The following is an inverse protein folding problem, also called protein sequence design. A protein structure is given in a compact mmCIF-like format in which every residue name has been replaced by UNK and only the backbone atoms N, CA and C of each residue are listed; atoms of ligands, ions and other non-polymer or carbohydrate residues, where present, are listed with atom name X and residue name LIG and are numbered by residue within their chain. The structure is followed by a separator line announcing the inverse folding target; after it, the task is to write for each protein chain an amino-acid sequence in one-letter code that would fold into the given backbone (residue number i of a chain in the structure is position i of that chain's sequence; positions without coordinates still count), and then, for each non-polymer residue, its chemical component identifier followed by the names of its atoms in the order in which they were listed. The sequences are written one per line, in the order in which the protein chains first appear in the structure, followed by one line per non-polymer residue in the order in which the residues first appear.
data_IF_381904540416
#
_entry.id   IF_381904540416
#
_cell.length_a   1.000
_cell.length_b   1.000
_cell.length_c   1.000
_cell.angle_alpha   90.00
_cell.angle_beta   90.00
_cell.angle_gamma   90.00
#
_symmetry.space_group_name_H-M   'P 1'
#
loop_
_entity.id
_entity.type
_entity.pdbx_description
1 polymer ?
#
# COMPACT_ATOMS: atom_id res chain seq x y z
N UNK A 1 20.51 7.90 0.61
CA UNK A 1 20.78 6.83 0.75
C UNK A 1 19.82 5.41 -0.89
N UNK A 2 18.65 5.73 -0.21
CA UNK A 2 17.70 4.19 -1.33
C UNK A 2 17.68 5.70 -2.51
N UNK A 3 16.94 6.42 -2.71
CA UNK A 3 17.02 7.41 -3.70
C UNK A 3 18.36 7.43 -4.66
N UNK A 4 19.57 7.79 -3.95
CA UNK A 4 20.98 8.08 -4.38
C UNK A 4 21.16 6.35 -5.24
N UNK A 5 20.99 5.82 -4.43
CA UNK A 5 21.60 4.16 -4.55
C UNK A 5 20.13 3.64 -6.16
N UNK A 6 19.60 4.61 -6.66
CA UNK A 6 18.79 4.62 -8.08
C UNK A 6 17.20 3.54 -7.52
N UNK A 7 16.99 3.65 -6.09
CA UNK A 7 15.92 2.96 -5.59
C UNK A 7 14.69 3.83 -5.81
N UNK A 8 13.95 3.59 -6.96
CA UNK A 8 12.16 3.79 -6.70
C UNK A 8 11.64 3.84 -4.94
N UNK A 9 11.46 5.44 -4.52
CA UNK A 9 10.20 5.10 -3.14
C UNK A 9 9.33 4.98 -2.92
N UNK A 10 8.58 4.08 -2.52
CA UNK A 10 6.81 3.65 -2.46
C UNK A 10 6.83 3.79 -1.34
N UNK A 11 5.38 5.06 -0.50
CA UNK A 11 5.29 5.12 0.82
C UNK A 11 4.07 4.05 0.67
N UNK A 12 4.48 2.81 1.71
CA UNK A 12 3.04 1.81 1.70
C UNK A 12 2.25 2.75 3.64
N UNK A 13 1.25 2.20 3.34
CA UNK A 13 1.04 2.58 4.65
C UNK A 13 -0.25 2.19 4.72
N UNK A 14 -0.52 1.52 6.07
CA UNK A 14 -1.91 0.87 7.06
C UNK A 14 -2.76 1.81 7.06
N UNK A 15 -3.78 2.37 6.88
CA UNK A 15 -4.60 2.87 7.54
C UNK A 15 -6.02 2.18 8.46
N UNK A 16 -6.05 2.63 9.54
CA UNK A 16 -7.38 2.61 10.44
C UNK A 16 -7.85 3.87 11.12
N UNK A 17 -9.11 3.31 10.90
CA UNK A 17 -10.14 4.55 11.19
C UNK A 17 -10.06 4.97 12.59
N UNK A 18 -10.01 6.12 13.40
CA UNK A 18 -9.64 7.07 14.35
C UNK A 18 -8.58 7.08 14.82
N UNK A 19 -6.88 6.10 14.21
CA UNK A 19 -5.94 6.16 14.31
C UNK A 19 -4.54 6.96 13.91
N UNK A 20 -5.12 7.14 12.60
CA UNK A 20 -3.89 7.73 11.32
C UNK A 20 -4.86 8.19 10.39
N UNK A 21 -6.03 7.88 10.17
CA UNK A 21 -6.98 8.84 8.89
C UNK A 21 -6.85 9.93 8.71
N UNK A 22 -6.76 10.63 9.71
CA UNK A 22 -6.15 12.17 9.90
C UNK A 22 -4.77 12.84 9.16
N UNK A 23 -3.96 11.63 8.75
CA UNK A 23 -2.85 11.69 8.54
C UNK A 23 -2.55 11.36 6.42
N UNK A 24 -4.00 10.94 6.42
CA UNK A 24 -4.34 11.05 4.01
C UNK A 24 -3.51 12.03 3.58
N UNK A 25 -3.82 12.81 4.20
CA UNK A 25 -3.18 14.44 3.28
C UNK A 25 -2.23 14.75 3.88
N UNK A 26 -1.66 14.31 4.74
CA UNK A 26 0.23 14.52 5.46
C UNK A 26 0.94 13.78 4.58
N UNK A 27 0.10 12.73 4.76
CA UNK A 27 1.49 11.63 3.70
C UNK A 27 1.58 11.89 1.95
N UNK A 28 0.23 12.49 1.25
CA UNK A 28 0.36 12.92 0.28
C UNK A 28 0.89 14.12 0.11
N UNK A 29 0.88 15.12 1.02
CA UNK A 29 1.74 16.63 0.78
C UNK A 29 2.76 16.44 1.06
N UNK A 30 3.45 14.94 1.81
CA UNK A 30 4.92 14.88 2.08
C UNK A 30 5.50 14.11 0.82
N UNK A 31 4.54 13.71 -0.24
CA UNK A 31 5.22 13.66 -1.87
C UNK A 31 5.48 14.15 -2.73
N UNK A 32 4.17 15.35 -2.51
CA UNK A 32 4.06 16.30 -3.18
C UNK A 32 5.45 17.43 -3.12
N UNK A 33 6.03 17.65 -1.51
CA UNK A 33 6.64 18.44 -1.50
C UNK A 33 7.72 17.45 -1.53
N UNK A 34 7.86 16.24 -1.68
CA UNK A 34 9.10 15.64 -2.15
C UNK A 34 9.48 14.44 -4.02
N UNK A 35 8.68 15.58 -5.18
CA UNK A 35 8.42 14.71 -6.14
C UNK A 35 9.77 14.11 -6.43
N UNK A 36 10.96 14.61 -6.64
CA UNK A 36 11.86 14.01 -7.49
C UNK A 36 12.23 12.42 -6.54
N UNK A 37 11.80 11.90 -5.35
CA UNK A 37 11.95 10.98 -5.33
C UNK A 37 10.58 10.09 -4.56
N UNK A 38 9.61 10.35 -4.85
CA UNK A 38 8.58 9.66 -4.52
C UNK A 38 7.52 9.53 -5.51
N UNK A 39 7.16 8.53 -5.90
CA UNK A 39 6.50 8.76 -7.08
C UNK A 39 5.00 7.54 -6.87
N UNK A 40 4.52 7.23 -5.96
CA UNK A 40 3.65 6.30 -5.18
C UNK A 40 3.47 6.32 -3.85
N UNK A 41 2.30 6.58 -3.96
CA UNK A 41 1.54 6.15 -2.32
C UNK A 41 0.69 5.24 -2.28
N UNK A 42 0.64 3.84 -1.36
CA UNK A 42 0.15 2.32 -1.53
C UNK A 42 -0.63 3.02 -0.25
N UNK A 43 -2.13 3.29 0.27
CA UNK A 43 -2.38 3.03 1.45
C UNK A 43 -3.33 2.05 1.59
N UNK A 44 -3.16 1.06 2.76
CA UNK A 44 -3.78 -0.10 2.96
C UNK A 44 -4.95 0.21 3.87
N UNK A 45 -5.80 0.08 3.68
CA UNK A 45 -6.72 -0.31 4.78
C UNK A 45 -6.86 -1.62 5.86
N UNK A 46 -7.27 -1.33 7.08
CA UNK A 46 -6.82 -2.71 8.03
C UNK A 46 -7.84 -3.04 7.17
N UNK A 47 -6.73 -4.65 7.25
CA UNK A 47 -8.09 -5.98 7.20
C UNK A 47 -7.66 -6.80 9.03
N UNK A 48 -9.07 -6.48 9.53
CA UNK A 48 -8.75 -7.91 10.98
C UNK A 48 -8.27 -8.87 10.75
N UNK A 49 -7.43 -9.50 10.66
CA UNK A 49 -6.58 -10.44 10.44
C UNK A 49 -5.59 -10.37 11.75
N UNK A 50 -5.26 -12.05 11.55
CA UNK A 50 -4.13 -12.70 12.59
C UNK A 50 -3.95 -12.24 13.65
N UNK A 51 -3.64 -11.15 14.40
CA UNK A 51 -3.45 -11.18 15.72
C UNK A 51 -4.98 -10.40 16.00
N UNK A 52 -5.12 -9.47 15.71
CA UNK A 52 -6.93 -8.98 15.43
C UNK A 52 -8.27 -9.78 15.29
N UNK A 53 -8.19 -11.38 15.00
CA UNK A 53 -8.97 -11.94 14.85
C UNK A 53 -10.43 -12.10 15.74
N UNK A 54 -9.82 -11.71 17.16
CA UNK A 54 -10.31 -11.42 18.36
C UNK A 54 -10.95 -10.20 17.97
N UNK A 55 -11.22 -9.32 17.58
CA UNK A 55 -11.77 -7.90 17.43
C UNK A 55 -13.15 -7.33 17.55
N UNK A 56 -13.38 -7.04 18.72
CA UNK A 56 -14.31 -6.73 19.23
C UNK A 56 -15.62 -6.13 18.29
N UNK A 57 -17.16 -6.31 18.08
CA UNK A 57 -17.39 -5.63 17.28
C UNK A 57 -17.61 -4.29 17.05
N UNK A 58 -17.43 -3.63 18.36
CA UNK A 58 -17.72 -2.23 18.22
C UNK A 58 -16.55 -1.52 18.36
N UNK A 59 -14.97 -1.91 18.04
CA UNK A 59 -13.99 -1.76 17.85
C UNK A 59 -13.68 -1.89 16.55
N UNK A 60 -13.70 -2.98 15.89
CA UNK A 60 -14.29 -3.18 13.98
C UNK A 60 -14.72 -2.41 13.33
N UNK A 61 -15.98 -1.49 14.09
CA UNK A 61 -16.70 -0.66 13.48
C UNK A 61 -16.18 0.77 13.83
N UNK A 62 -15.40 1.46 13.95
CA UNK A 62 -14.93 2.06 14.72
C UNK A 62 -13.47 2.40 13.93
N UNK A 63 -13.26 1.61 13.85
CA UNK A 63 -11.54 1.31 13.07
C UNK A 63 -11.88 0.61 12.06
N UNK A 64 -12.76 0.38 11.26
CA UNK A 64 -12.68 0.29 9.93
C UNK A 64 -12.44 1.29 9.19
N UNK A 65 -11.79 1.18 7.59
CA UNK A 65 -11.45 2.26 7.01
C UNK A 65 -11.97 1.86 5.83
N UNK A 66 -12.39 2.51 4.30
CA UNK A 66 -13.15 1.84 3.63
C UNK A 66 -12.25 3.05 2.05
N UNK A 67 -11.93 2.44 1.24
CA UNK A 67 -11.32 2.43 0.04
C UNK A 67 -11.91 4.39 -0.16
N UNK A 68 -13.60 3.87 0.19
CA UNK A 68 -14.92 4.90 -0.14
C UNK A 68 -14.13 6.20 1.01
N UNK A 69 -13.37 6.13 1.86
CA UNK A 69 -13.44 7.08 3.11
C UNK A 69 -12.18 7.42 2.78
N UNK A 70 -11.01 6.62 1.49
CA UNK A 70 -9.48 7.25 1.61
C UNK A 70 -9.82 8.33 0.51
N UNK A 71 -10.94 7.85 -0.92
CA UNK A 71 -11.06 9.19 -1.64
C UNK A 71 -11.38 10.34 -0.96
N UNK A 72 -12.56 10.54 -0.44
CA UNK A 72 -13.12 11.58 1.09
C UNK A 72 -12.21 11.69 1.31
N UNK A 73 -11.45 11.25 2.07
CA UNK A 73 -9.86 11.77 3.05
C UNK A 73 -9.00 12.71 2.41
N UNK A 74 -8.93 12.36 0.56
CA UNK A 74 -7.91 13.05 0.20
C UNK A 74 -8.72 14.19 0.15
N UNK A 75 -9.84 14.44 -0.40
CA UNK A 75 -10.23 15.75 -1.00
C UNK A 75 -10.98 16.30 0.32
N UNK A 76 -10.89 15.88 1.00
CA UNK A 76 -11.10 16.51 2.94
C UNK A 76 -10.24 17.64 2.98
N UNK A 77 -8.66 16.32 2.86
CA UNK A 77 -7.80 16.90 3.95
C UNK A 77 -6.31 17.77 2.86
N UNK A 78 -6.59 17.43 1.35
CA UNK A 78 -5.39 17.86 0.22
C UNK A 78 -6.23 18.84 -0.83
N UNK A 79 -7.51 18.60 -0.93
CA UNK A 79 -9.02 19.63 -1.34
C UNK A 79 -8.50 19.07 -2.98
N UNK A 80 -8.10 17.94 -3.45
CA UNK A 80 -7.39 17.41 -4.82
C UNK A 80 -8.95 16.48 -4.95
N UNK A 81 -8.81 15.86 -6.40
CA UNK A 81 -9.83 14.83 -6.62
C UNK A 81 -10.98 15.48 -6.51
N UNK A 82 -11.90 14.29 -7.45
CA UNK A 82 -13.32 14.40 -6.63
C UNK A 82 -13.83 12.48 -6.92
N UNK A 83 -13.96 12.45 -5.32
CA UNK A 83 -14.78 11.47 -5.28
C UNK A 83 -15.50 10.21 -6.02
N UNK A 84 -16.41 10.59 -6.27
CA UNK A 84 -16.90 9.91 -7.27
C UNK A 84 -16.93 9.92 -8.84
N UNK A 85 -15.40 10.57 -9.18
CA UNK A 85 -15.38 10.70 -10.69
C UNK A 85 -13.80 10.46 -11.20
N UNK A 86 -12.57 10.87 -9.87
CA UNK A 86 -11.49 10.03 -10.38
C UNK A 86 -10.52 9.55 -9.93
N UNK A 87 -11.95 8.79 -9.30
CA UNK A 87 -10.62 7.11 -9.04
C UNK A 87 -11.25 6.06 -9.53
N UNK A 88 -10.08 5.47 -9.86
CA UNK A 88 -10.73 4.11 -10.78
C UNK A 88 -10.11 2.67 -9.55
N UNK A 89 -10.97 1.82 -10.59
CA UNK A 89 -9.99 0.27 -10.24
C UNK A 89 -8.92 0.50 -10.90
N UNK A 90 -7.73 -0.72 -10.06
CA UNK A 90 -6.13 -0.56 -10.17
C UNK A 90 -6.09 -1.44 -11.85
N UNK A 91 -7.21 -2.00 -11.52
CA UNK A 91 -7.45 -3.03 -13.00
C UNK A 91 -7.48 -2.69 -14.31
N UNK A 92 -8.15 -0.96 -14.25
CA UNK A 92 -7.55 -0.16 -15.32
C UNK A 92 -6.25 -0.46 -16.15
N UNK A 93 -5.34 -0.70 -15.26
CA UNK A 93 -3.69 -0.53 -15.84
C UNK A 93 -3.80 -1.82 -17.06
N UNK A 94 -4.52 -2.77 -16.60
CA UNK A 94 -4.60 -3.56 -18.12
C UNK A 94 -5.14 -3.58 -19.40
N UNK A 95 -5.76 -2.47 -19.43
CA UNK A 95 -5.98 -2.22 -20.63
C UNK A 95 -4.33 -1.04 -21.24
N UNK A 96 -4.06 -0.42 -20.32
CA UNK A 96 -2.35 0.20 -21.21
C UNK A 96 -1.45 -0.85 -21.02
N UNK A 97 -1.40 -2.11 -20.28
CA UNK A 97 -0.51 -3.17 -20.95
C UNK A 97 -0.69 -3.91 -22.12
N UNK A 98 -2.13 -4.13 -22.07
CA UNK A 98 -2.36 -4.67 -23.34
C UNK A 98 -2.21 -3.78 -24.74
N UNK A 99 -2.43 -2.89 -24.63
CA UNK A 99 -2.13 -1.82 -25.60
C UNK A 99 -0.59 -1.90 -26.06
N UNK A 100 0.50 -2.05 -25.02
CA UNK A 100 1.50 -1.64 -25.47
C UNK A 100 2.38 -3.14 -25.63
N UNK A 101 1.82 -3.83 -25.48
CA UNK A 101 1.84 -5.49 -25.78
C UNK A 101 1.83 -5.54 -27.07
N UNK A 102 0.31 -5.46 -28.13
CA UNK A 102 -0.04 -5.24 -29.28
C UNK A 102 1.53 -4.57 -30.17
N UNK A 103 1.91 -3.31 -29.28
CA UNK A 103 2.91 -2.32 -29.69
C UNK A 103 4.42 -3.16 -29.68
N UNK A 104 4.89 -4.04 -28.78
CA UNK A 104 5.59 -4.45 -29.20
C UNK A 104 5.51 -5.92 -29.65
N UNK A 105 4.70 -6.28 -29.74
CA UNK A 105 4.09 -7.26 -30.79
C UNK A 105 4.97 -8.55 -30.08
N UNK A 106 4.12 -9.78 -30.66
CA UNK A 106 4.64 -11.04 -30.50
C UNK A 106 5.62 -11.47 -30.13
N UNK A 107 6.82 -11.14 -30.65
CA UNK A 107 8.15 -11.61 -30.82
C UNK A 107 8.89 -10.92 -29.59
N UNK A 108 8.35 -10.06 -28.90
CA UNK A 108 9.16 -9.53 -27.39
C UNK A 108 8.92 -10.56 -26.52
N UNK A 109 10.13 -11.02 -25.93
CA UNK A 109 10.94 -12.05 -24.84
C UNK A 109 9.86 -11.91 -23.93
N UNK A 110 9.23 -10.88 -23.28
CA UNK A 110 8.20 -10.55 -21.88
C UNK A 110 7.55 -9.25 -22.18
N UNK A 111 6.12 -9.62 -22.15
CA UNK A 111 5.04 -8.87 -21.79
C UNK A 111 5.30 -7.95 -20.98
N UNK A 112 4.02 -6.90 -20.61
CA UNK A 112 3.91 -5.86 -19.88
C UNK A 112 3.50 -5.79 -18.97
N UNK A 113 3.94 -5.40 -17.76
CA UNK A 113 3.46 -5.68 -16.16
C UNK A 113 2.10 -5.11 -15.92
N UNK A 114 0.97 -5.82 -15.91
CA UNK A 114 -0.42 -5.96 -15.85
C UNK A 114 -0.50 -6.00 -14.16
N UNK A 115 -1.36 -4.90 -13.77
CA UNK A 115 -2.48 -5.33 -12.68
C UNK A 115 -3.54 -5.89 -12.80
N UNK A 116 -3.57 -6.92 -13.18
CA UNK A 116 -4.92 -7.86 -13.55
C UNK A 116 -5.24 -8.52 -12.29
N UNK A 117 -5.71 -7.44 -11.06
CA UNK A 117 -6.44 -8.10 -9.76
C UNK A 117 -8.01 -7.62 -9.91
N UNK A 118 -9.26 -7.93 -9.43
CA UNK A 118 -10.42 -8.01 -9.12
C UNK A 118 -10.47 -6.22 -8.87
N UNK A 119 -11.62 -5.87 -9.27
CA UNK A 119 -11.97 -4.32 -9.55
C UNK A 119 -12.14 -3.94 -8.45
N UNK A 120 -12.80 -4.53 -7.63
CA UNK A 120 -12.67 -4.25 -6.17
C UNK A 120 -11.73 -4.53 -4.76
N UNK A 121 -10.76 -4.98 -5.95
CA UNK A 121 -9.43 -5.08 -4.90
C UNK A 121 -9.04 -3.58 -4.54
N UNK A 122 -9.08 -2.73 -5.31
CA UNK A 122 -8.21 -1.62 -4.78
C UNK A 122 -8.63 -0.14 -6.09
N UNK A 123 -8.65 0.75 -5.66
CA UNK A 123 -8.55 2.25 -6.97
C UNK A 123 -7.48 2.98 -6.38
N UNK A 124 -7.48 4.02 -7.37
CA UNK A 124 -6.07 5.01 -7.63
C UNK A 124 -6.53 6.04 -8.06
N UNK A 125 -6.21 6.69 -7.85
CA UNK A 125 -5.98 8.12 -8.90
C UNK A 125 -4.83 8.90 -8.85
N UNK A 126 -3.93 9.30 -9.68
CA UNK A 126 -3.02 10.49 -10.67
C UNK A 126 -3.03 11.81 -10.16
N UNK A 127 -1.80 12.23 -10.13
CA UNK A 127 -1.86 14.12 -9.92
C UNK A 127 0.00 13.48 -10.74
N UNK A 128 -0.60 14.82 -11.65
CA UNK A 128 0.76 15.39 -12.41
C UNK A 128 1.35 16.50 -11.70
N UNK A 129 2.80 16.59 -10.84
CA UNK A 129 3.39 17.32 -10.30
C UNK A 129 4.62 17.57 -11.12
N UNK A 130 5.26 19.06 -11.31
CA UNK A 130 6.26 19.53 -11.84
C UNK A 130 7.42 19.87 -10.29
N UNK A 131 7.93 18.83 -10.91
CA UNK A 131 9.24 18.44 -9.71
C UNK A 131 10.04 19.84 -9.54
N UNK A 132 9.89 20.74 -10.36
CA UNK A 132 10.75 22.20 -9.85
C UNK A 132 9.95 23.12 -9.02
N UNK A 133 8.82 23.73 -10.08
CA UNK A 133 8.08 24.56 -9.77
C UNK A 133 6.62 23.96 -8.76
N UNK A 134 6.30 22.93 -8.85
CA UNK A 134 5.29 22.11 -7.82
C UNK A 134 4.00 22.26 -8.12
N UNK A 135 3.68 22.74 -9.39
CA UNK A 135 2.48 23.00 -10.25
C UNK A 135 2.13 21.97 -10.37
N UNK A 136 1.04 21.24 -10.07
CA UNK A 136 0.65 20.32 -9.86
C UNK A 136 -0.98 20.58 -10.32
N UNK A 137 -2.05 19.18 -10.42
CA UNK A 137 -3.08 18.66 -11.16
C UNK A 137 -3.71 17.30 -11.18
N UNK A 138 -4.61 17.35 -10.64
CA UNK A 138 -5.05 15.98 -10.81
C UNK A 138 -5.34 15.20 -12.33
N UNK A 139 -4.67 13.98 -12.47
CA UNK A 139 -4.89 13.90 -14.19
C UNK A 139 -6.50 13.73 -14.46
N UNK A 140 -7.59 13.16 -14.11
CA UNK A 140 -8.66 13.27 -14.20
C UNK A 140 -9.49 14.47 -14.84
N UNK A 141 -8.60 15.21 -14.69
CA UNK A 141 -9.20 16.77 -14.65
C UNK A 141 -8.62 17.39 -15.74
N UNK A 142 -7.89 16.94 -16.87
CA UNK A 142 -7.36 17.13 -17.99
C UNK A 142 -7.68 16.15 -18.98
N UNK A 143 -7.41 14.80 -18.43
CA UNK A 143 -7.64 13.91 -19.11
C UNK A 143 -8.74 12.48 -19.04
N UNK A 144 -9.43 12.69 -19.97
CA UNK A 144 -10.50 11.96 -19.55
C UNK A 144 -10.73 10.46 -19.89
N UNK A 145 -10.10 9.70 -18.62
CA UNK A 145 -9.79 8.17 -18.57
C UNK A 145 -10.80 7.12 -19.33
N UNK A 146 -11.99 7.36 -18.54
CA UNK A 146 -12.97 6.28 -18.90
C UNK A 146 -12.61 6.32 -20.58
N UNK A 147 -12.76 7.44 -21.27
CA UNK A 147 -12.88 7.85 -22.83
C UNK A 147 -11.25 6.55 -23.19
N UNK A 148 -10.74 7.42 -22.87
CA UNK A 148 -9.30 7.22 -23.10
C UNK A 148 -8.83 5.65 -23.50
N UNK A 149 -9.39 4.94 -22.20
CA UNK A 149 -9.41 3.61 -21.80
C UNK A 149 -10.59 2.70 -22.79
N UNK A 150 -11.69 3.27 -23.10
CA UNK A 150 -13.08 2.66 -23.90
C UNK A 150 -12.14 3.02 -25.55
N UNK A 151 -11.41 3.88 -25.91
CA UNK A 151 -11.17 4.40 -27.21
C UNK A 151 -9.30 3.10 -27.65
N UNK A 152 -8.80 3.54 -26.19
CA UNK A 152 -7.63 2.49 -26.06
C UNK A 152 -7.97 0.99 -26.29
N UNK A 153 -8.99 0.17 -25.81
CA UNK A 153 -9.31 -0.88 -25.54
C UNK A 153 -9.58 -1.94 -26.94
N UNK A 154 -10.63 -0.41 -27.97
CA UNK A 154 -10.79 -0.57 -29.56
C UNK A 154 -9.46 -0.44 -30.38
N UNK A 155 -8.67 0.38 -29.93
CA UNK A 155 -7.89 0.17 -30.62
C UNK A 155 -6.39 -0.59 -30.64
N UNK A 156 -6.47 -1.39 -29.81
CA UNK A 156 -5.67 -2.48 -29.33
C UNK A 156 -6.60 -4.18 -29.93
N UNK A 157 -8.00 -4.65 -29.61
CA UNK A 157 -8.83 -4.60 -30.21
C UNK A 157 -9.13 -5.48 -31.78
N UNK A 158 -8.65 -3.96 -32.27
CA UNK A 158 -8.53 -4.47 -33.90
C UNK A 158 -6.97 -4.91 -33.98
N UNK A 159 -6.07 -4.80 -33.47
CA UNK A 159 -4.78 -5.45 -33.51
C UNK A 159 -4.19 -5.08 -34.62
N UNK A 160 -4.08 -3.51 -35.08
CA UNK A 160 -3.51 -3.34 -36.05
C UNK A 160 -1.98 -3.24 -35.99
N UNK A 161 -1.52 -2.89 -37.00
CA UNK A 161 -0.07 -2.62 -36.98
C UNK A 161 0.62 -1.18 -36.11
N UNK A 162 1.95 -1.88 -35.74
CA UNK A 162 2.30 -0.46 -34.35
C UNK A 162 2.18 0.97 -35.27
N UNK A 163 2.61 1.06 -35.78
CA UNK A 163 2.59 2.52 -36.81
C UNK A 163 0.95 3.13 -36.79
N UNK A 164 -0.10 2.29 -36.89
CA UNK A 164 -1.21 2.50 -36.94
C UNK A 164 -2.17 2.77 -36.04
N UNK A 165 -1.58 2.32 -34.65
CA UNK A 165 -2.08 1.54 -33.23
C UNK A 165 -1.51 2.55 -32.38
N UNK A 166 -0.01 3.50 -32.53
CA UNK A 166 0.17 4.48 -32.04
C UNK A 166 -0.29 5.70 -32.66
N UNK A 167 -0.41 5.62 -33.99
CA UNK A 167 -1.27 6.87 -34.49
C UNK A 167 -2.25 7.26 -34.09
N UNK A 168 -3.67 6.34 -33.98
CA UNK A 168 -4.75 5.85 -33.32
C UNK A 168 -4.77 6.39 -32.19
N UNK A 169 -3.90 5.62 -30.69
CA UNK A 169 -3.17 6.48 -29.74
C UNK A 169 -3.09 7.56 -29.43
N UNK A 170 -2.19 8.52 -30.32
CA UNK A 170 -1.85 9.91 -30.26
C UNK A 170 -3.39 10.28 -30.70
N UNK A 171 -4.15 10.45 -31.30
CA UNK A 171 -5.67 10.28 -32.02
C UNK A 171 -6.87 10.60 -30.71
N UNK A 172 -6.30 9.27 -29.89
CA UNK A 172 -7.31 8.85 -28.28
C UNK A 172 -7.11 9.81 -27.06
N UNK A 173 -5.73 10.18 -26.91
CA UNK A 173 -5.38 11.31 -26.58
C UNK A 173 -5.55 12.26 -26.63
N UNK A 174 -5.46 12.62 -27.77
CA UNK A 174 -5.73 14.29 -28.47
C UNK A 174 -7.43 14.07 -27.88
N UNK A 175 -8.22 13.69 -28.08
CA UNK A 175 -9.73 13.83 -28.03
C UNK A 175 -10.42 13.25 -26.62
N UNK A 176 -9.25 12.84 -25.89
CA UNK A 176 -9.64 12.72 -24.44
C UNK A 176 -8.74 13.85 -23.25
N UNK A 177 -8.07 14.86 -23.87
CA UNK A 177 -7.29 15.87 -23.72
C UNK A 177 -8.03 16.98 -23.23
N UNK A 178 -7.99 17.76 -22.56
CA UNK A 178 -8.69 19.05 -21.94
C UNK A 178 -7.06 20.07 -21.15
N UNK A 179 -7.03 20.86 -21.80
CA UNK A 179 -5.97 21.56 -21.60
C UNK A 179 -6.36 22.53 -21.02
N UNK A 180 -7.57 22.79 -20.01
CA UNK A 180 -8.12 23.80 -19.33
C UNK A 180 -7.51 23.69 -17.77
N UNK A 181 -7.97 21.98 -17.78
CA UNK A 181 -7.38 21.66 -16.31
C UNK A 181 -6.31 20.91 -16.09
N UNK A 182 -4.84 21.15 -17.10
CA UNK A 182 -3.90 20.76 -17.18
C UNK A 182 -2.79 21.82 -16.19
N UNK A 183 -1.62 21.59 -15.87
CA UNK A 183 -0.63 22.40 -15.25
C UNK A 183 -0.50 23.20 -16.22
N UNK A 184 -0.45 24.76 -16.27
CA UNK A 184 -0.22 25.87 -17.27
C UNK A 184 1.05 25.54 -18.05
N UNK A 185 2.23 25.09 -16.91
CA UNK A 185 3.64 24.38 -17.59
C UNK A 185 3.05 23.34 -18.48
N UNK A 186 2.57 22.20 -18.51
CA UNK A 186 2.37 21.36 -19.01
C UNK A 186 2.09 21.14 -20.56
N UNK A 187 3.06 20.74 -21.76
CA UNK A 187 2.29 20.69 -22.62
C UNK A 187 2.21 19.77 -23.19
N UNK A 188 1.28 19.48 -24.01
CA UNK A 188 0.99 18.45 -25.07
C UNK A 188 1.57 17.29 -25.19
N UNK A 189 3.00 18.02 -25.84
CA UNK A 189 4.19 17.10 -26.31
C UNK A 189 5.00 16.72 -24.66
N UNK A 190 4.98 17.33 -23.98
CA UNK A 190 5.05 16.50 -22.49
C UNK A 190 4.46 15.58 -21.89
N UNK A 191 2.94 15.59 -22.40
CA UNK A 191 2.23 13.96 -22.20
C UNK A 191 2.53 13.19 -23.01
N UNK A 192 2.67 13.80 -24.55
CA UNK A 192 2.99 12.28 -24.83
C UNK A 192 4.39 11.80 -25.07
N UNK A 193 5.27 12.42 -24.77
CA UNK A 193 6.38 12.24 -23.99
C UNK A 193 6.67 10.98 -22.96
N UNK A 194 5.74 11.77 -22.42
CA UNK A 194 5.51 10.70 -20.27
C UNK A 194 4.72 9.36 -21.34
N UNK A 195 3.77 9.76 -21.91
CA UNK A 195 3.48 8.19 -22.54
C UNK A 195 3.89 7.29 -22.91
N UNK A 196 4.89 7.84 -23.99
CA UNK A 196 5.81 7.01 -24.66
C UNK A 196 7.11 6.82 -24.05
N UNK A 197 7.23 7.13 -22.76
CA UNK A 197 8.52 6.78 -22.18
C UNK A 197 7.64 5.75 -20.88
N UNK A 198 6.84 6.03 -20.46
CA UNK A 198 6.08 4.82 -19.45
C UNK A 198 6.02 3.37 -20.36
N UNK A 199 5.58 3.47 -21.70
CA UNK A 199 4.93 2.27 -22.30
C UNK A 199 6.08 1.71 -23.43
N UNK A 200 7.04 2.73 -23.92
CA UNK A 200 7.93 2.43 -24.97
C UNK A 200 7.43 2.24 -26.37
N UNK A 201 6.20 3.52 -26.81
CA UNK A 201 5.80 2.89 -27.40
C UNK A 201 6.45 3.24 -28.88
N UNK A 202 7.37 4.47 -28.61
CA UNK A 202 7.96 4.87 -30.16
C UNK A 202 9.40 3.85 -29.84
N UNK A 203 9.88 3.39 -29.30
CA UNK A 203 11.44 2.92 -29.13
C UNK A 203 12.23 4.00 -29.54
N UNK A 204 12.02 5.05 -28.44
CA UNK A 204 12.89 6.26 -28.02
C UNK A 204 13.92 5.95 -27.06
N UNK A 205 14.91 6.18 -26.85
CA UNK A 205 15.58 5.47 -25.56
C UNK A 205 15.51 6.73 -24.60
N UNK A 206 14.56 6.33 -23.35
CA UNK A 206 14.60 7.36 -22.11
C UNK A 206 15.44 7.11 -20.76
N UNK A 207 16.51 6.19 -21.74
CA UNK A 207 17.43 5.08 -20.11
C UNK A 207 16.42 3.82 -20.23
N UNK A 208 17.30 2.72 -20.11
CA UNK A 208 17.12 1.34 -19.69
C UNK A 208 15.88 1.20 -18.29
N UNK A 209 15.24 0.01 -18.25
CA UNK A 209 14.68 -0.16 -16.86
C UNK A 209 14.44 -1.35 -16.84
N UNK A 210 15.64 -2.08 -17.77
CA UNK A 210 15.97 -3.60 -17.52
C UNK A 210 16.43 -3.64 -16.21
N UNK A 211 17.32 -5.29 -15.62
CA UNK A 211 18.14 -5.59 -14.95
C UNK A 211 19.61 -5.07 -15.31
N UNK A 212 20.09 -4.83 -16.37
CA UNK A 212 21.21 -4.09 -17.04
C UNK A 212 21.28 -2.78 -16.42
N UNK A 213 19.98 -1.90 -16.31
CA UNK A 213 20.41 -0.59 -16.17
C UNK A 213 21.57 -0.18 -15.31
N UNK A 214 21.90 1.18 -15.98
CA UNK A 214 23.21 1.83 -15.02
C UNK A 214 22.24 3.13 -14.51
N UNK A 215 23.55 3.76 -13.38
CA UNK A 215 23.15 4.95 -13.44
C UNK A 215 22.87 6.15 -13.93
N UNK A 216 23.23 6.15 -15.72
CA UNK A 216 23.24 7.49 -16.30
C UNK A 216 21.58 7.05 -16.24
N UNK A 217 21.20 5.67 -17.04
CA UNK A 217 19.98 5.35 -17.12
C UNK A 217 18.88 6.42 -16.24
N UNK A 218 19.55 6.18 -15.07
CA UNK A 218 17.96 6.45 -14.05
C UNK A 218 18.00 7.75 -14.06
N UNK A 219 19.27 8.58 -13.96
CA UNK A 219 19.68 10.05 -14.27
C UNK A 219 19.04 10.60 -15.59
N UNK A 220 19.00 10.06 -16.46
CA UNK A 220 18.33 10.24 -18.23
C UNK A 220 17.07 10.25 -17.74
N UNK A 221 16.91 9.43 -17.02
CA UNK A 221 14.73 9.20 -16.61
C UNK A 221 14.99 10.41 -15.53
N UNK A 222 15.17 10.67 -14.66
CA UNK A 222 15.03 11.35 -13.69
C UNK A 222 14.97 13.07 -14.42
N UNK A 223 15.96 13.47 -14.97
CA UNK A 223 16.00 14.30 -16.25
C UNK A 223 14.15 15.08 -16.22
N UNK A 224 13.45 14.36 -16.29
CA UNK A 224 12.04 14.86 -16.87
C UNK A 224 11.66 15.49 -15.75
N UNK A 225 10.93 16.75 -16.01
CA UNK A 225 10.13 17.81 -14.93
C UNK A 225 9.16 17.25 -14.37
N UNK A 226 8.53 16.29 -14.55
CA UNK A 226 7.16 15.78 -14.49
C UNK A 226 7.45 14.11 -13.58
N UNK A 227 6.40 14.89 -12.52
CA UNK A 227 6.71 13.25 -11.93
C UNK A 227 4.80 12.86 -11.81
N UNK A 228 4.44 11.67 -11.96
CA UNK A 228 3.13 11.07 -12.40
C UNK A 228 2.81 10.30 -10.64
N UNK A 229 2.51 11.10 -9.76
CA UNK A 229 1.96 10.66 -8.70
C UNK A 229 0.98 9.91 -8.39
N UNK A 230 1.14 8.74 -8.38
CA UNK A 230 0.26 7.77 -7.83
C UNK A 230 -0.29 7.75 -6.73
N UNK A 231 -1.45 7.72 -6.48
CA UNK A 231 -1.87 7.92 -5.22
C UNK A 231 -3.27 6.34 -5.19
N UNK A 232 -3.03 5.75 -4.50
CA UNK A 232 -3.59 4.08 -4.43
C UNK A 232 -3.93 3.90 -3.05
N UNK A 233 -5.14 3.15 -3.24
CA UNK A 233 -5.92 2.07 -1.88
C UNK A 233 -6.11 1.17 -2.59
N UNK A 234 -5.20 -0.01 -1.88
CA UNK A 234 -5.94 -1.54 -2.00
C UNK A 234 -6.16 -1.69 -0.50
N UNK A 235 -7.46 -2.87 -0.43
CA UNK A 235 -7.66 -3.17 1.09
C UNK A 235 -7.79 -4.53 1.02
N UNK A 236 -6.62 -5.31 1.75
CA UNK A 236 -6.93 -6.49 1.92
C UNK A 236 -8.47 -7.28 2.71
N UNK A 237 -8.40 -8.44 2.45
CA UNK A 237 -9.93 -8.91 2.55
C UNK A 237 -9.83 -9.30 4.34
N UNK A 238 -10.46 -9.46 4.71
CA UNK A 238 -10.96 -10.09 6.16
C UNK A 238 -12.67 -10.25 5.93
N UNK A 239 -13.07 -10.68 7.12
CA UNK A 239 -14.55 -11.30 7.28
C UNK A 239 -15.64 -10.50 6.79
N UNK A 240 -15.11 -9.18 6.57
CA UNK A 240 -16.06 -8.00 6.30
C UNK A 240 -16.39 -7.75 5.00
N UNK A 241 -15.49 -8.25 4.22
CA UNK A 241 -15.23 -8.21 2.84
C UNK A 241 -14.60 -9.70 1.81
N UNK A 242 -14.73 -10.60 2.23
CA UNK A 242 -14.28 -11.76 1.69
C UNK A 242 -15.22 -12.47 0.60
N UNK A 243 -14.51 -12.31 -0.38
CA UNK A 243 -15.16 -12.67 -1.49
C UNK A 243 -14.23 -13.81 -2.42
N UNK A 244 -14.90 -14.89 -2.91
CA UNK A 244 -14.10 -15.95 -3.57
C UNK A 244 -13.40 -15.71 -4.67
N UNK A 245 -14.11 -14.84 -5.54
CA UNK A 245 -13.57 -14.11 -6.99
C UNK A 245 -12.59 -13.23 -6.79
N UNK A 246 -12.44 -12.45 -5.92
CA UNK A 246 -11.00 -11.28 -5.21
C UNK A 246 -10.28 -12.41 -4.85
N UNK A 247 -9.92 -13.00 -4.39
CA UNK A 247 -9.37 -14.19 -3.62
C UNK A 247 -8.44 -15.49 -5.25
N UNK A 248 -9.75 -15.36 -6.07
CA UNK A 248 -9.30 -16.22 -7.64
C UNK A 248 -8.39 -14.79 -8.30
N UNK A 249 -8.26 -13.95 -8.48
CA UNK A 249 -7.67 -12.92 -9.30
C UNK A 249 -6.89 -12.21 -8.13
N UNK A 250 -6.71 -12.46 -6.75
CA UNK A 250 -5.37 -12.09 -6.22
C UNK A 250 -3.62 -11.74 -6.92
N UNK A 251 -3.07 -10.67 -7.13
CA UNK A 251 -2.37 -10.58 -7.99
C UNK A 251 -0.70 -10.48 -6.69
N UNK A 252 -1.33 -10.79 -5.30
CA UNK A 252 -0.25 -10.83 -4.47
C UNK A 252 0.05 -12.19 -4.15
N UNK A 253 1.01 -12.77 -4.56
CA UNK A 253 1.59 -14.57 -3.84
C UNK A 253 2.20 -14.61 -3.04
N UNK A 254 2.16 -15.32 -1.84
CA UNK A 254 2.70 -15.77 -1.24
C UNK A 254 3.44 -17.10 -1.72
N UNK A 255 4.81 -17.43 -1.60
CA UNK A 255 5.45 -18.93 -2.01
C UNK A 255 5.74 -19.53 -0.70
N UNK A 256 5.00 -20.56 -0.42
CA UNK A 256 5.20 -21.85 0.74
C UNK A 256 6.30 -23.04 0.31
N UNK A 257 6.48 -23.41 0.82
CA UNK A 257 6.81 -24.59 1.07
C UNK A 257 5.36 -25.72 -0.04
N UNK A 258 4.19 -25.84 0.35
CA UNK A 258 3.10 -26.49 -0.36
C UNK A 258 3.37 -26.05 -1.73
N UNK A 259 3.91 -24.64 -1.97
CA UNK A 259 3.33 -23.63 -3.55
C UNK A 259 3.12 -22.34 -3.50
N UNK A 260 2.53 -21.90 -4.01
CA UNK A 260 1.79 -20.51 -4.31
C UNK A 260 0.50 -20.30 -3.68
N UNK A 261 0.40 -19.99 -3.07
CA UNK A 261 -1.29 -19.11 -2.17
C UNK A 261 -1.60 -17.49 -1.77
N UNK A 262 -2.33 -17.28 -2.73
CA UNK A 262 -3.04 -15.72 -2.63
C UNK A 262 -2.81 -15.17 -0.95
N UNK A 263 -2.42 -13.49 -1.01
CA UNK A 263 -2.42 -13.14 0.07
C UNK A 263 -3.59 -12.99 0.94
N UNK A 264 -5.07 -12.95 0.32
CA UNK A 264 -5.97 -13.38 1.17
C UNK A 264 -6.38 -14.99 1.33
N UNK A 265 -6.23 -15.48 0.54
CA UNK A 265 -6.18 -17.10 1.27
C UNK A 265 -5.20 -17.65 2.20
N UNK A 266 -4.17 -16.66 1.99
CA UNK A 266 -3.03 -16.89 3.73
C UNK A 266 -3.50 -16.17 4.63
N UNK A 267 -3.51 -14.50 4.51
CA UNK A 267 -3.76 -14.60 5.73
C UNK A 267 -5.69 -14.45 6.49
N UNK A 268 -6.37 -14.45 5.57
CA UNK A 268 -7.58 -14.66 5.64
C UNK A 268 -8.54 -15.70 5.47
N UNK A 269 -9.55 -15.97 6.32
CA UNK A 269 -10.58 -16.69 6.17
C UNK A 269 -10.37 -18.22 6.81
N UNK A 270 -10.21 -19.62 6.05
CA UNK A 270 -10.21 -20.45 6.74
C UNK A 270 -8.31 -20.91 7.43
N UNK A 271 -7.48 -19.83 7.53
CA UNK A 271 -6.49 -20.10 8.67
C UNK A 271 -5.29 -20.53 8.41
N UNK A 272 -5.56 -20.78 6.46
CA UNK A 272 -4.00 -20.96 5.89
C UNK A 272 -2.67 -21.16 6.59
N UNK A 273 -2.66 -19.59 6.98
CA UNK A 273 -1.35 -19.15 7.19
C UNK A 273 -0.81 -20.43 8.44
N UNK A 274 -2.00 -20.30 9.71
CA UNK A 274 -1.88 -21.16 10.91
C UNK A 274 -1.29 -22.43 10.82
N UNK A 275 -1.86 -22.97 9.77
CA UNK A 275 -1.77 -24.70 9.10
C UNK A 275 -0.39 -24.90 8.48
N UNK A 276 0.09 -23.62 8.17
CA UNK A 276 1.45 -23.88 7.48
C UNK A 276 2.47 -23.47 8.21
N UNK A 277 2.18 -22.24 9.12
CA UNK A 277 3.43 -21.75 10.16
C UNK A 277 3.20 -23.27 11.12
N UNK A 278 2.38 -23.58 11.39
CA UNK A 278 2.36 -24.80 12.23
C UNK A 278 2.96 -26.26 12.02
N UNK A 279 2.99 -26.39 10.59
CA UNK A 279 3.12 -27.76 10.12
C UNK A 279 5.01 -27.37 10.16
N UNK A 280 5.51 -26.35 9.62
CA UNK A 280 6.57 -25.76 9.29
C UNK A 280 7.43 -25.30 10.65
N UNK A 281 6.84 -24.71 12.07
CA UNK A 281 7.40 -24.19 12.68
C UNK A 281 8.59 -24.84 13.17
N UNK A 282 9.62 -24.46 13.43
CA UNK A 282 11.02 -25.09 14.15
C UNK A 282 11.50 -24.93 15.69
N UNK A 283 11.12 -23.42 16.09
CA UNK A 283 11.18 -23.07 17.56
C UNK A 283 10.15 -22.12 17.64
N UNK A 284 9.83 -22.28 19.26
CA UNK A 284 9.51 -21.35 19.53
C UNK A 284 10.38 -20.23 19.80
N UNK A 285 9.41 -18.84 20.07
CA UNK A 285 10.30 -17.40 20.42
C UNK A 285 10.88 -17.59 21.33
N UNK A 286 10.55 -18.42 22.62
CA UNK A 286 11.43 -19.05 23.95
C UNK A 286 12.61 -19.44 23.67
N UNK A 287 12.77 -20.74 23.12
CA UNK A 287 13.70 -21.48 22.31
C UNK A 287 14.85 -20.69 21.61
N UNK A 288 13.92 -20.09 20.68
CA UNK A 288 15.50 -18.62 19.70
C UNK A 288 15.68 -17.58 21.06
N UNK A 289 14.97 -17.38 21.89
CA UNK A 289 15.93 -16.47 22.47
C UNK A 289 16.93 -17.03 23.60
N UNK A 290 16.94 -18.42 24.16
CA UNK A 290 17.60 -19.07 24.83
C UNK A 290 18.90 -18.93 23.83
N UNK A 291 18.71 -19.21 23.20
CA UNK A 291 19.63 -20.07 22.09
C UNK A 291 20.84 -18.82 21.38
N UNK A 292 19.85 -17.69 21.30
CA UNK A 292 20.24 -16.23 20.20
C UNK A 292 20.84 -15.31 20.96
N UNK A 293 19.56 -15.13 22.06
CA UNK A 293 19.85 -14.05 22.63
C UNK A 293 18.34 -13.40 22.30
N UNK A 294 18.46 -12.42 22.91
CA UNK A 294 16.98 -11.28 22.31
C UNK A 294 17.78 -9.91 21.33
N UNK A 295 17.03 -10.17 20.48
CA UNK A 295 17.24 -9.00 19.05
C UNK A 295 16.63 -7.29 20.10
N UNK A 296 17.89 -6.27 19.71
CA UNK A 296 17.10 -5.35 19.95
C UNK A 296 15.75 -5.05 18.81
N UNK A 297 14.97 -4.53 19.56
CA UNK A 297 13.48 -4.07 19.13
C UNK A 297 13.17 -2.62 19.71
N UNK A 298 13.34 -1.55 18.47
CA UNK A 298 12.94 -0.30 18.58
C UNK A 298 11.28 -0.48 18.20
N UNK A 299 10.73 -0.10 19.13
CA UNK A 299 8.94 0.04 19.28
C UNK A 299 8.76 1.02 20.36
N UNK A 300 7.12 1.72 20.60
CA UNK A 300 6.70 2.32 21.32
C UNK A 300 7.57 3.47 21.29
N UNK A 301 8.34 4.32 20.37
CA UNK A 301 8.91 5.49 20.48
C UNK A 301 10.32 5.40 21.31
N UNK A 302 10.82 4.11 21.12
CA UNK A 302 12.09 4.33 20.97
C UNK A 302 13.07 4.73 19.90
N UNK A 303 13.79 5.62 20.30
CA UNK A 303 14.66 5.80 18.80
C UNK A 303 15.77 5.08 18.31
N UNK A 304 16.16 4.63 16.89
CA UNK A 304 16.73 4.17 16.15
C UNK A 304 18.37 4.74 16.61
N UNK A 305 19.42 4.54 16.67
CA UNK A 305 20.61 4.88 16.52
C UNK A 305 21.26 4.99 15.29
N UNK A 306 20.87 6.17 14.55
CA UNK A 306 21.48 6.32 12.95
C UNK A 306 22.80 7.08 13.14
N UNK A 307 24.09 6.81 12.33
CA UNK A 307 25.07 6.97 12.01
C UNK A 307 25.18 8.18 11.59
N UNK A 308 23.99 8.65 10.76
CA UNK A 308 24.05 10.29 10.18
C UNK A 308 22.78 9.99 9.90
N UNK A 309 22.07 11.11 10.59
CA UNK A 309 20.83 11.88 10.75
C UNK A 309 20.25 12.76 9.54
N UNK A 310 21.70 12.98 8.83
CA UNK A 310 21.27 14.47 8.00
C UNK A 310 20.46 13.59 6.21
N UNK A 311 19.37 14.28 6.19
CA UNK A 311 18.64 14.60 4.77
C UNK A 311 18.36 15.57 4.14
N UNK A 312 17.85 15.06 2.90
CA UNK A 312 17.56 16.11 2.10
C UNK A 312 15.88 16.42 2.03
N UNK A 313 15.01 15.58 2.83
CA UNK A 313 13.52 15.41 2.88
C UNK A 313 12.94 16.63 3.36
N UNK A 314 11.94 17.50 2.55
CA UNK A 314 11.03 18.37 3.14
C UNK A 314 10.38 17.91 4.02
N UNK A 315 9.59 18.10 5.09
CA UNK A 315 9.08 18.28 6.18
C UNK A 315 7.94 19.31 6.57
N UNK A 316 6.90 19.00 6.97
CA UNK A 316 6.19 19.95 6.91
C UNK A 316 5.78 20.03 8.67
N UNK A 317 6.59 20.87 9.52
CA UNK A 317 6.18 20.89 11.12
C UNK A 317 4.70 20.75 11.30
N UNK A 318 4.08 21.52 10.82
CA UNK A 318 2.50 21.19 11.39
C UNK A 318 2.27 19.83 10.82
N UNK A 319 2.92 19.26 10.17
CA UNK A 319 1.95 17.90 9.85
C UNK A 319 2.74 16.69 10.45
N UNK A 320 3.59 17.10 10.86
CA UNK A 320 4.87 16.64 11.95
C UNK A 320 4.50 16.29 13.03
N UNK A 321 3.58 17.96 14.00
CA UNK A 321 2.72 18.00 15.26
C UNK A 321 1.50 17.22 15.10
N UNK A 322 0.80 17.10 14.44
CA UNK A 322 0.03 16.27 13.55
C UNK A 322 -1.21 16.56 14.86
N UNK A 323 -1.71 17.90 14.82
CA UNK A 323 -2.80 18.66 15.70
C UNK A 323 -4.00 18.23 15.61
N UNK A 324 -4.59 17.20 15.03
CA UNK A 324 -5.52 17.24 14.63
C UNK A 324 -6.19 15.65 15.23
N UNK A 325 -5.55 14.73 15.68
CA UNK A 325 -5.50 13.29 16.38
C UNK A 325 -6.88 13.14 16.57
N UNK A 326 -7.37 12.12 15.66
CA UNK A 326 -8.70 12.06 15.96
C UNK A 326 -8.89 11.00 17.36
N UNK A 327 -9.97 11.03 18.32
CA UNK A 327 -10.18 10.21 19.03
C UNK A 327 -10.89 9.31 18.90
N UNK A 328 -11.01 8.34 19.72
CA UNK A 328 -11.96 6.88 19.72
C UNK A 328 -12.37 6.55 21.07
N UNK A 329 -13.75 6.12 21.42
CA UNK A 329 -14.22 5.71 22.56
C UNK A 329 -13.70 4.18 22.82
N UNK A 330 -13.18 3.88 24.06
CA UNK A 330 -12.85 2.28 24.55
C UNK A 330 -11.35 2.34 24.16
N UNK A 331 -10.93 0.91 23.69
CA UNK A 331 -10.00 0.61 23.96
C UNK A 331 -9.02 0.62 21.91
N UNK A 332 -7.93 1.00 22.14
CA UNK A 332 -7.28 1.09 20.39
C UNK A 332 -6.98 0.09 20.08
N UNK A 333 -6.68 -1.07 20.84
CA UNK A 333 -6.06 -2.06 20.42
C UNK A 333 -6.24 -3.25 21.65
N UNK A 334 -6.00 -4.79 20.61
CA UNK A 334 -6.56 -6.06 21.51
C UNK A 334 -5.96 -6.10 22.91
N UNK A 335 -4.59 -5.61 22.63
CA UNK A 335 -4.04 -5.41 24.46
C UNK A 335 -5.04 -4.55 25.30
N UNK A 336 -5.59 -3.58 24.88
CA UNK A 336 -5.94 -2.17 25.78
C UNK A 336 -7.30 -3.51 26.04
N UNK A 337 -7.95 -4.30 25.20
CA UNK A 337 -9.48 -4.60 25.78
C UNK A 337 -9.40 -5.66 26.25
N UNK A 338 -7.85 -6.42 26.44
CA UNK A 338 -7.74 -7.58 27.06
C UNK A 338 -7.70 -6.96 29.01
N UNK A 339 -6.81 -6.09 28.93
CA UNK A 339 -6.53 -5.13 30.19
C UNK A 339 -7.54 -4.79 30.81
N UNK A 340 -8.81 -3.98 30.08
CA UNK A 340 -10.60 -3.49 30.43
C UNK A 340 -11.26 -4.75 30.66
N UNK A 341 -11.08 -6.17 30.24
CA UNK A 341 -11.55 -6.57 30.29
C UNK A 341 -11.27 -7.39 31.80
N UNK A 342 -10.08 -7.82 31.90
CA UNK A 342 -9.29 -8.25 33.55
C UNK A 342 -9.52 -7.03 34.44
N UNK A 343 -9.88 -5.49 34.13
CA UNK A 343 -10.10 -4.53 34.88
C UNK A 343 -11.89 -5.06 35.52
N UNK A 344 -12.42 -5.03 34.30
CA UNK A 344 -14.24 -5.59 34.48
C UNK A 344 -14.48 -7.16 35.28
N UNK A 345 -13.49 -7.94 34.96
CA UNK A 345 -14.18 -9.00 35.95
C UNK A 345 -13.09 -9.14 37.17
N UNK A 346 -11.96 -8.42 37.72
CA UNK A 346 -11.56 -8.22 38.82
C UNK A 346 -12.64 -7.37 40.04
N UNK A 347 -13.33 -6.12 39.26
CA UNK A 347 -14.46 -5.61 40.22
C UNK A 347 -15.56 -6.23 40.13
N UNK A 348 -16.25 -6.94 39.06
CA UNK A 348 -17.37 -7.14 39.08
C UNK A 348 -17.64 -9.14 39.97
N UNK A 349 -16.12 -9.56 39.99
CA UNK A 349 -16.30 -11.28 40.02
C UNK A 349 -15.80 -11.03 41.31
N UNK A 350 -14.55 -10.99 41.39
CA UNK A 350 -13.99 -10.80 43.04
C UNK A 350 -14.20 -9.75 43.92
N UNK A 351 -14.61 -8.27 43.55
CA UNK A 351 -14.87 -7.38 44.47
C UNK A 351 -16.45 -7.80 45.08
N UNK A 352 -17.10 -8.14 44.37
CA UNK A 352 -19.05 -8.40 44.53
C UNK A 352 -18.78 -9.68 45.45
N UNK A 353 -18.05 -10.66 44.96
CA UNK A 353 -18.07 -12.38 45.99
C UNK A 353 -17.02 -12.18 47.03
N UNK A 354 -16.73 -10.59 47.41
CA UNK A 354 -15.46 -10.69 48.40
C UNK A 354 -15.01 -11.51 48.43
N UNK A 355 -13.97 -12.15 47.46
CA UNK A 355 -12.88 -13.05 47.25
C UNK A 355 -11.52 -12.26 47.33
N UNK A 356 -11.18 -12.20 48.82
CA UNK A 356 -10.10 -11.53 49.07
C UNK A 356 -8.85 -12.50 48.15
N UNK A 357 -7.90 -11.42 47.67
CA UNK A 357 -6.78 -11.85 46.93
C UNK A 357 -6.00 -13.74 47.23
N UNK A 358 -6.04 -13.45 48.59
CA UNK A 358 -5.64 -14.89 49.36
C UNK A 358 -6.13 -15.82 49.14
N UNK A 359 -7.13 -16.19 48.78
CA UNK A 359 -7.72 -16.76 48.27
C UNK A 359 -8.02 -17.29 46.18
N UNK A 360 -7.25 -16.85 45.96
CA UNK A 360 -6.92 -16.70 44.30
C UNK A 360 -6.00 -18.10 44.51
N UNK A 361 -6.37 -19.08 44.44
CA UNK A 361 -5.27 -20.35 43.55
C UNK A 361 -4.87 -19.83 42.18
N UNK A 362 -3.30 -19.51 42.50
CA UNK A 362 -2.91 -19.05 41.42
C UNK A 362 -2.49 -20.40 40.88
N UNK A 363 -3.01 -20.86 39.79
CA UNK A 363 -2.64 -22.07 38.74
C UNK A 363 -1.42 -21.14 38.56
N UNK A 364 -0.50 -22.01 39.50
CA UNK A 364 1.18 -21.71 38.61
C UNK A 364 1.45 -22.32 37.32
N UNK A 365 1.51 -21.58 36.24
CA UNK A 365 2.51 -22.17 35.32
C UNK A 365 3.77 -22.64 35.38
N UNK A 366 3.48 -24.35 34.92
CA UNK A 366 4.33 -25.05 35.46
C UNK A 366 5.95 -24.47 36.30
N UNK A 367 6.36 -24.79 37.02
CA UNK A 367 7.48 -24.77 38.06
C UNK A 367 8.28 -25.51 37.31
N UNK A 368 9.23 -24.41 36.12
CA UNK A 368 10.63 -25.06 35.56
C UNK A 368 10.78 -25.52 37.28
N UNK A 369 11.60 -27.10 37.02
CA UNK A 369 12.22 -27.89 38.17
C UNK A 369 13.65 -27.06 38.02
N UNK A 370 14.42 -26.89 39.71
CA UNK A 370 15.72 -26.83 39.32
C UNK A 370 16.46 -27.95 38.95
N UNK A 371 17.35 -27.42 37.85
CA UNK A 371 18.24 -28.38 37.24
C UNK A 371 19.53 -28.75 38.40
N UNK A 372 19.38 -29.08 39.54
CA UNK A 372 20.12 -29.45 40.58
C UNK A 372 19.60 -30.70 40.91
N UNK A 373 19.80 -32.11 40.43
CA UNK A 373 19.73 -33.20 40.83
C UNK A 373 18.96 -34.23 40.19
N UNK A 374 19.88 -34.74 39.20
CA UNK A 374 20.09 -35.98 38.34
C UNK A 374 21.22 -35.87 38.03
N UNK A 375 22.39 -36.45 39.05
CA UNK A 375 23.46 -36.91 38.74
C UNK A 375 23.30 -38.07 39.28
N UNK A 376 23.18 -39.18 38.66
CA UNK A 376 23.40 -40.42 39.55
C UNK A 376 22.51 -41.76 38.20
N UNK A 377 23.80 -42.22 37.69
CA UNK A 377 23.50 -43.33 36.80
C UNK A 377 22.70 -43.76 36.11
#
# INVERSE_FOLDING_TARGET
NLHEAGVDIILVTTLVNNINNDQVGSIIRFALENPKKISFIAFQPVSFTGRDEMITEQRRLQQRYTLAHLAHDVKGQVGITEPTRDWFPLSLMGAFADFADVVHGPDADWGQVSCGCHPNCGVGTAVMVNKETKEMAPVPQFLNIQGLVTDMQHITDTNRGKWFSNFMMGLALLKNYNPYGAPASLTLGGILKKFDKSFGLSGKDYGKVGPDRTMEDIEKRRQDPWNFLFIAGMWFQDLFNYDFRRTEMCIIPYGTQEGEISFCAYNTGIGWRNIIEHMHQNATVAQWYKEHGRHEVFARGKEVELGDKSHNLILNEVDLARPNKPQMDGPKTAAEEVQMMRKLYNQMVLEKNQIKGDNLVQIGGLKKKDKSMAVAE
#
